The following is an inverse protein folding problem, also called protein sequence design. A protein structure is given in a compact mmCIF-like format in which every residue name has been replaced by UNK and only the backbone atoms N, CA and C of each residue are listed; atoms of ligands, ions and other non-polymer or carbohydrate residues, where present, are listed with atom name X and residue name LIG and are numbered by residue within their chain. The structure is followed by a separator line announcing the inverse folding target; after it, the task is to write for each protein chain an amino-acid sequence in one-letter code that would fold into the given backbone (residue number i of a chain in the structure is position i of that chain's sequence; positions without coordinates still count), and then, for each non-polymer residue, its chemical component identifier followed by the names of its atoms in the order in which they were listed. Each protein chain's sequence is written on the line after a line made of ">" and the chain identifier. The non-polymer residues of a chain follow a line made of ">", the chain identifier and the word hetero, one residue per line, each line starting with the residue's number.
data_IF_264402274839
#
_entry.id   IF_264402274839
#
_cell.length_a   1.000
_cell.length_b   1.000
_cell.length_c   1.000
_cell.angle_alpha   90.00
_cell.angle_beta   90.00
_cell.angle_gamma   90.00
#
_symmetry.space_group_name_H-M   'P 1'
#
loop_
_entity.id
_entity.type
_entity.pdbx_description
1 polymer ?
#
# COMPACT_ATOMS: atom_id res chain seq x y z
N UNK A 1 54.75 23.33 5.48
CA UNK A 1 53.75 22.30 4.91
C UNK A 1 52.59 23.14 4.57
N UNK A 2 52.65 22.72 3.21
CA UNK A 2 51.49 23.64 2.88
C UNK A 2 51.01 22.28 1.67
N UNK A 3 51.16 20.81 1.58
CA UNK A 3 50.77 20.02 1.10
C UNK A 3 49.83 19.07 1.15
N UNK A 4 49.59 19.07 2.50
CA UNK A 4 49.02 18.34 3.32
C UNK A 4 47.36 18.06 3.29
N UNK A 5 46.57 19.21 2.44
CA UNK A 5 45.24 20.10 2.62
C UNK A 5 44.89 19.94 1.58
N UNK A 6 45.09 19.24 0.16
CA UNK A 6 44.92 18.91 -0.87
C UNK A 6 44.67 18.18 -0.67
N UNK A 7 44.97 16.83 -0.55
CA UNK A 7 44.82 15.32 -0.29
C UNK A 7 43.48 15.04 0.36
N UNK A 8 43.09 15.84 1.40
CA UNK A 8 41.98 15.71 2.40
C UNK A 8 40.54 16.30 1.89
N UNK A 9 40.58 17.11 0.66
CA UNK A 9 39.41 17.60 -0.14
C UNK A 9 38.71 16.70 -0.73
N UNK A 10 40.11 16.23 -1.80
CA UNK A 10 39.83 15.33 -3.25
C UNK A 10 38.88 14.34 -2.79
N UNK A 11 39.19 13.69 -1.23
CA UNK A 11 38.58 12.52 -0.93
C UNK A 11 36.88 12.55 -0.01
N UNK A 12 36.65 13.98 0.08
CA UNK A 12 35.71 14.29 0.47
C UNK A 12 34.71 14.43 -0.60
N UNK A 13 35.01 14.94 -1.88
CA UNK A 13 34.32 14.90 -3.01
C UNK A 13 33.71 13.52 -3.90
N UNK A 14 34.66 12.60 -3.14
CA UNK A 14 34.53 10.97 -3.92
C UNK A 14 33.32 10.59 -3.10
N UNK A 15 33.70 10.45 -1.37
CA UNK A 15 32.50 10.33 -0.76
C UNK A 15 31.27 10.98 -0.97
N UNK A 16 31.10 12.07 -1.36
CA UNK A 16 29.91 12.78 -1.56
C UNK A 16 29.42 12.44 -2.95
N UNK A 17 30.11 11.79 -4.08
CA UNK A 17 29.55 11.07 -5.13
C UNK A 17 28.81 10.12 -5.03
N UNK A 18 29.06 8.86 -3.92
CA UNK A 18 28.52 7.60 -3.68
C UNK A 18 27.23 8.27 -3.30
N UNK A 19 26.81 8.74 -2.67
CA UNK A 19 25.38 9.50 -2.82
C UNK A 19 24.74 9.35 -3.60
N UNK A 20 24.99 9.80 -5.19
CA UNK A 20 24.27 9.64 -6.10
C UNK A 20 23.65 8.03 -6.67
N UNK A 21 23.28 7.54 -5.89
CA UNK A 21 22.46 6.27 -6.54
C UNK A 21 22.20 5.29 -5.33
N UNK A 22 22.45 5.05 -4.23
CA UNK A 22 21.54 4.71 -3.26
C UNK A 22 20.27 4.62 -3.06
N UNK A 23 19.40 3.60 -3.43
CA UNK A 23 17.74 3.09 -3.42
C UNK A 23 17.63 3.09 -1.50
N UNK A 24 16.29 2.55 -1.20
CA UNK A 24 16.14 3.22 -0.13
C UNK A 24 16.58 1.85 0.39
N UNK A 25 16.99 1.57 1.75
CA UNK A 25 17.92 0.82 2.38
C UNK A 25 16.55 -0.64 2.47
N UNK A 26 17.28 -1.67 2.57
CA UNK A 26 15.65 -3.01 3.06
C UNK A 26 15.16 -2.28 4.35
N UNK A 27 15.37 -2.21 5.08
CA UNK A 27 14.61 -1.56 6.60
C UNK A 27 13.52 -0.49 6.29
N UNK A 28 14.46 0.75 5.82
CA UNK A 28 13.63 1.83 5.66
C UNK A 28 12.37 0.92 4.47
N UNK A 29 12.21 0.71 3.58
CA UNK A 29 11.75 0.01 2.61
C UNK A 29 10.46 -1.15 3.03
N UNK A 30 10.93 -1.67 4.09
CA UNK A 30 10.15 -2.82 4.82
C UNK A 30 8.57 -1.87 5.88
N UNK A 31 9.74 -1.22 6.39
CA UNK A 31 8.84 -0.01 7.25
C UNK A 31 7.90 0.81 6.50
N UNK A 32 8.36 1.36 5.18
CA UNK A 32 7.57 1.98 4.72
C UNK A 32 6.38 1.03 3.99
N UNK A 33 6.20 -0.06 3.95
CA UNK A 33 5.69 -0.54 3.39
C UNK A 33 4.38 -1.51 4.23
N UNK A 34 4.93 -1.57 5.68
CA UNK A 34 3.87 -1.68 6.94
C UNK A 34 3.49 -0.70 7.13
N UNK A 35 4.09 0.44 6.85
CA UNK A 35 3.11 0.94 7.76
C UNK A 35 2.30 2.06 6.49
N UNK A 36 2.46 2.05 5.03
CA UNK A 36 0.88 2.30 3.99
C UNK A 36 0.28 1.01 4.26
N UNK A 37 0.15 -0.33 4.56
CA UNK A 37 -0.28 -1.25 4.69
C UNK A 37 -1.21 -1.13 6.19
N UNK A 38 -0.75 -0.94 6.94
CA UNK A 38 -1.60 -0.99 8.43
C UNK A 38 -2.32 0.32 8.26
N UNK A 39 -1.46 1.43 7.70
CA UNK A 39 -2.75 2.88 7.71
C UNK A 39 -3.51 2.69 6.72
N UNK A 40 -3.28 2.54 5.49
CA UNK A 40 -4.63 2.55 4.45
C UNK A 40 -5.56 1.31 4.93
N UNK A 41 -5.36 0.02 5.25
CA UNK A 41 -6.31 -0.71 6.24
C UNK A 41 -6.80 -0.39 7.09
N UNK A 42 -6.42 0.12 8.54
CA UNK A 42 -7.17 1.20 9.52
C UNK A 42 -8.12 1.70 8.68
N UNK A 43 -7.48 3.09 7.87
CA UNK A 43 -8.81 4.08 7.05
C UNK A 43 -9.79 3.80 6.33
N UNK A 44 -9.24 2.36 5.66
CA UNK A 44 -10.08 1.46 5.04
C UNK A 44 -11.55 0.78 5.76
N UNK A 45 -11.10 0.22 6.99
CA UNK A 45 -11.95 -0.22 8.19
C UNK A 45 -13.13 0.92 8.54
N UNK A 46 -12.49 2.01 9.19
CA UNK A 46 -13.04 3.36 9.43
C UNK A 46 -14.06 3.70 8.83
N UNK A 47 -13.96 3.97 7.54
CA UNK A 47 -14.56 4.14 6.13
C UNK A 47 -15.67 3.47 5.80
N UNK A 48 -15.19 2.22 5.57
CA UNK A 48 -16.10 1.45 5.09
C UNK A 48 -16.92 1.17 6.56
N UNK A 49 -16.86 1.12 7.40
CA UNK A 49 -17.62 1.00 8.52
C UNK A 49 -19.32 1.94 8.22
N UNK A 50 -18.34 3.08 7.93
CA UNK A 50 -19.52 4.24 7.95
C UNK A 50 -20.45 4.06 7.13
N UNK A 51 -20.29 3.34 5.80
CA UNK A 51 -20.41 2.99 4.74
C UNK A 51 -22.20 2.11 4.69
N UNK A 52 -21.84 1.16 6.18
CA UNK A 52 -22.43 0.50 6.72
C UNK A 52 -23.78 0.86 7.42
N UNK A 53 -23.60 2.45 8.00
CA UNK A 53 -24.70 3.05 8.71
C UNK A 53 -26.00 3.65 7.41
N UNK A 54 -27.33 2.84 8.14
CA UNK A 54 -28.27 3.10 7.09
C UNK A 54 -28.84 4.78 7.21
N UNK A 55 -27.70 5.81 7.85
CA UNK A 55 -28.31 7.16 7.96
C UNK A 55 -27.38 7.70 6.75
N UNK A 56 -25.78 7.42 6.58
CA UNK A 56 -25.04 7.55 5.76
C UNK A 56 -25.23 6.95 4.69
N UNK A 57 -26.26 8.51 3.08
CA UNK A 57 -26.61 8.32 1.79
C UNK A 57 -26.05 9.43 1.05
N UNK A 58 -26.31 8.97 -0.44
CA UNK A 58 -26.08 10.11 -1.54
C UNK A 58 -24.37 10.45 -1.57
N UNK A 59 -24.53 11.98 -1.25
CA UNK A 59 -22.59 12.42 -1.67
C UNK A 59 -22.08 12.29 -0.38
N UNK A 60 -22.83 12.14 0.42
CA UNK A 60 -21.34 11.55 1.92
C UNK A 60 -20.56 10.51 1.77
N UNK A 61 -21.80 8.99 1.35
CA UNK A 61 -20.95 7.78 0.97
C UNK A 61 -20.43 8.03 -0.39
N UNK A 62 -20.97 8.52 -1.54
CA UNK A 62 -19.96 8.68 -2.49
C UNK A 62 -18.25 9.07 -2.56
N UNK A 63 -18.53 10.06 -1.25
CA UNK A 63 -17.33 11.33 -1.07
C UNK A 63 -16.44 10.21 0.04
N UNK A 64 -16.86 9.38 0.74
CA UNK A 64 -15.87 8.49 1.48
C UNK A 64 -15.41 7.32 0.21
N UNK A 65 -16.48 6.42 -0.32
CA UNK A 65 -15.90 5.94 -1.57
C UNK A 65 -14.64 6.21 -2.03
N UNK A 66 -14.99 7.93 -2.50
CA UNK A 66 -14.08 8.12 -3.73
C UNK A 66 -12.18 8.47 -2.56
N UNK A 67 -12.71 9.06 -1.13
CA UNK A 67 -11.51 8.91 -0.53
C UNK A 67 -10.78 7.86 -0.36
N UNK A 68 -11.28 6.99 0.00
CA UNK A 68 -11.10 5.60 0.08
C UNK A 68 -9.51 5.42 -1.19
N UNK A 69 -10.61 5.16 -2.37
CA UNK A 69 -10.05 5.03 -3.91
C UNK A 69 -8.59 5.94 -3.92
N UNK A 70 -8.79 6.69 -3.54
CA UNK A 70 -8.07 8.02 -3.98
C UNK A 70 -6.58 7.69 -2.68
N UNK A 71 -6.87 7.36 -1.69
CA UNK A 71 -5.51 6.62 -0.88
C UNK A 71 -4.90 5.75 -1.27
N UNK A 72 -5.82 4.46 -1.88
CA UNK A 72 -5.42 3.38 -2.48
C UNK A 72 -4.55 3.85 -4.17
N UNK A 73 -4.72 5.04 -4.74
CA UNK A 73 -4.03 5.41 -5.82
C UNK A 73 -2.74 6.27 -5.33
N UNK A 74 -2.67 6.76 -4.36
CA UNK A 74 -1.59 7.40 -3.45
C UNK A 74 -0.49 6.68 -3.42
N UNK A 75 -1.44 5.53 -3.07
CA UNK A 75 -0.09 4.57 -1.94
C UNK A 75 0.51 3.92 -3.85
N UNK A 76 -0.07 3.29 -4.84
CA UNK A 76 0.52 2.82 -5.70
C UNK A 76 1.11 4.13 -6.47
N UNK A 77 1.04 4.61 -6.38
CA UNK A 77 1.90 6.16 -7.27
C UNK A 77 3.18 6.46 -6.33
N UNK A 78 3.03 6.21 -5.42
CA UNK A 78 3.91 6.35 -4.38
C UNK A 78 4.57 5.14 -4.32
N UNK A 79 4.45 4.15 -4.39
CA UNK A 79 5.28 2.70 -4.42
C UNK A 79 5.77 2.60 -6.08
N UNK A 80 5.05 3.18 -6.90
CA UNK A 80 5.77 2.79 -8.34
C UNK A 80 6.80 4.19 -8.49
N UNK A 81 7.10 4.99 -7.86
CA UNK A 81 7.82 6.12 -7.57
C UNK A 81 9.42 5.72 -6.89
N UNK A 82 9.18 4.64 -6.07
CA UNK A 82 10.19 4.70 -5.17
C UNK A 82 11.24 3.49 -5.68
N UNK A 83 12.40 3.51 -5.56
CA UNK A 83 13.69 2.80 -5.88
C UNK A 83 13.77 1.82 -5.04
N UNK A 84 13.29 0.96 -4.93
CA UNK A 84 13.00 -0.54 -3.83
C UNK A 84 14.36 -1.36 -4.13
N UNK A 85 14.94 -2.04 -2.62
CA UNK A 85 16.18 -2.56 -2.84
C UNK A 85 15.93 -4.21 -3.53
N UNK A 86 16.87 -4.62 -4.52
CA UNK A 86 16.76 -5.41 -5.55
C UNK A 86 16.00 -6.77 -4.89
N UNK A 87 16.33 -7.17 -3.55
CA UNK A 87 15.71 -8.06 -2.46
C UNK A 87 14.08 -8.29 -2.34
N UNK A 88 13.63 -7.21 -2.72
CA UNK A 88 12.35 -7.01 -1.95
C UNK A 88 11.49 -7.04 -3.29
N UNK A 89 12.17 -7.62 -4.53
CA UNK A 89 11.29 -7.39 -5.66
C UNK A 89 9.61 -7.86 -5.58
N UNK A 90 10.00 -9.65 -5.08
CA UNK A 90 8.45 -10.03 -4.97
C UNK A 90 7.39 -9.59 -4.18
N UNK A 91 8.04 -9.25 -2.82
CA UNK A 91 7.78 -8.32 -1.70
C UNK A 91 6.65 -7.38 -2.02
N UNK A 92 7.57 -6.26 -2.83
CA UNK A 92 6.74 -4.57 -3.76
C UNK A 92 5.79 -5.11 -4.97
N UNK A 93 6.08 -6.39 -5.70
CA UNK A 93 4.97 -6.93 -6.12
C UNK A 93 3.63 -7.30 -5.95
N UNK A 94 3.96 -8.57 -4.79
CA UNK A 94 2.47 -8.61 -4.11
C UNK A 94 2.12 -7.31 -3.82
N UNK A 95 2.41 -6.30 -3.29
CA UNK A 95 2.07 -5.16 -2.38
C UNK A 95 1.38 -4.77 -3.27
N UNK A 96 1.92 -4.03 -4.57
CA UNK A 96 0.58 -3.25 -5.31
C UNK A 96 -0.10 -3.88 -5.92
N UNK A 97 -0.24 -5.24 -6.26
CA UNK A 97 -1.40 -6.10 -6.67
C UNK A 97 -2.34 -6.13 -5.33
N UNK A 98 -1.93 -6.05 -4.33
CA UNK A 98 -3.47 -6.27 -3.36
C UNK A 98 -3.74 -4.50 -3.70
N UNK A 99 -2.96 -3.95 -3.49
CA UNK A 99 -3.80 -2.26 -3.48
C UNK A 99 -4.57 -2.00 -5.04
N UNK A 100 -3.52 -2.44 -5.95
CA UNK A 100 -4.32 -2.41 -7.78
C UNK A 100 -5.73 -3.49 -7.56
N UNK A 101 -5.69 -4.47 -6.74
CA UNK A 101 -6.98 -5.32 -7.19
C UNK A 101 -7.86 -4.55 -5.47
N UNK A 102 -7.50 -4.33 -4.52
CA UNK A 102 -8.36 -3.42 -3.56
C UNK A 102 -9.35 -1.90 -4.55
N UNK A 103 -8.36 -1.17 -5.22
CA UNK A 103 -9.03 -0.30 -6.07
C UNK A 103 -9.43 -0.22 -7.00
N UNK A 104 -9.12 -1.71 -8.05
CA UNK A 104 -9.75 -1.37 -9.09
C UNK A 104 -11.30 -2.58 -9.17
N UNK A 105 -11.01 -3.67 -8.30
CA UNK A 105 -12.32 -4.16 -7.74
C UNK A 105 -13.10 -4.60 -6.61
N UNK A 106 -12.35 -4.19 -5.79
CA UNK A 106 -13.06 -3.42 -4.45
C UNK A 106 -13.97 -2.33 -4.56
N UNK A 107 -13.16 -1.68 -4.74
CA UNK A 107 -13.90 -0.06 -5.05
C UNK A 107 -15.48 -0.25 -5.32
N UNK A 108 -15.42 -0.30 -7.21
CA UNK A 108 -16.11 -0.35 -7.65
C UNK A 108 -17.39 -1.42 -6.91
N UNK A 109 -17.11 -2.01 -6.05
CA UNK A 109 -18.69 -3.07 -5.40
C UNK A 109 -19.40 -2.06 -4.50
N UNK A 110 -18.25 -1.27 -4.17
CA UNK A 110 -18.83 0.04 -2.28
C UNK A 110 -19.96 0.87 -3.45
N UNK A 111 -19.09 1.30 -4.45
CA UNK A 111 -20.57 2.38 -5.77
C UNK A 111 -21.31 1.54 -5.79
N UNK A 112 -21.26 0.36 -6.12
CA UNK A 112 -22.65 -0.59 -6.79
C UNK A 112 -24.11 -0.80 -5.28
N UNK A 113 -23.02 -0.37 -4.49
CA UNK A 113 -24.08 -0.74 -3.14
C UNK A 113 -25.22 0.71 -2.99
N UNK A 114 -24.94 2.11 -3.44
CA UNK A 114 -25.02 3.33 -3.88
C UNK A 114 -26.61 3.45 -4.60
N UNK A 115 -26.77 2.22 -5.52
CA UNK A 115 -27.38 2.22 -6.47
C UNK A 115 -28.71 1.60 -5.93
N UNK A 116 -28.92 1.08 -4.53
CA UNK A 116 -30.03 0.16 -4.14
C UNK A 116 -30.17 0.92 -2.84
N UNK A 117 -31.74 0.88 -2.66
CA UNK A 117 -32.19 1.33 -1.44
C UNK A 117 -31.77 0.60 -0.28
N UNK A 118 -31.10 0.70 0.71
CA UNK A 118 -31.13 0.69 1.90
C UNK A 118 -31.86 -0.62 2.02
N UNK A 119 -31.62 -1.51 3.21
CA UNK A 119 -32.03 -2.79 3.11
C UNK A 119 -32.93 -3.68 2.66
N UNK A 120 -32.78 -3.77 1.43
CA UNK A 120 -33.39 -4.02 -0.07
C UNK A 120 -32.39 -5.39 -0.13
N UNK A 121 -32.92 -6.59 -0.50
CA UNK A 121 -32.66 -7.65 -0.94
C UNK A 121 -31.05 -8.00 -1.86
N UNK A 122 -31.15 -6.37 -3.09
CA UNK A 122 -30.38 -6.50 -3.68
C UNK A 122 -29.18 -5.55 -2.92
N UNK A 123 -29.37 -4.59 -1.72
CA UNK A 123 -28.50 -4.00 -1.47
C UNK A 123 -27.77 -5.19 -0.19
N UNK A 124 -28.74 -5.92 0.40
CA UNK A 124 -27.83 -7.19 0.90
C UNK A 124 -27.04 -8.19 0.25
N UNK A 125 -27.80 -8.05 -0.96
CA UNK A 125 -26.55 -9.05 -1.73
C UNK A 125 -25.31 -8.42 -2.46
N UNK A 126 -25.24 -7.35 -2.52
CA UNK A 126 -24.00 -6.46 -3.45
C UNK A 126 -23.14 -6.35 -2.11
N UNK A 127 -23.25 -6.06 -0.35
CA UNK A 127 -22.65 -6.22 0.77
C UNK A 127 -22.03 -7.90 0.92
N UNK A 128 -23.24 -8.41 0.70
CA UNK A 128 -22.66 -10.05 0.90
C UNK A 128 -21.55 -10.12 -0.12
N UNK A 129 -21.36 -9.60 -1.13
CA UNK A 129 -20.68 -10.01 -2.27
C UNK A 129 -19.49 -9.44 -1.78
N UNK A 130 -19.62 -7.75 -1.33
CA UNK A 130 -18.00 -7.43 -0.86
C UNK A 130 -17.43 -8.32 0.28
N UNK A 131 -18.09 -8.63 1.05
CA UNK A 131 -17.79 -9.66 2.12
C UNK A 131 -17.06 -10.83 1.59
N UNK A 132 -17.80 -11.64 0.55
CA UNK A 132 -16.99 -12.76 -0.11
C UNK A 132 -15.74 -12.26 -1.06
N UNK A 133 -15.80 -11.61 -1.95
CA UNK A 133 -14.66 -11.02 -2.11
C UNK A 133 -13.18 -10.69 -1.02
N UNK A 134 -13.41 -10.29 0.51
CA UNK A 134 -12.81 -9.95 1.47
C UNK A 134 -12.16 -11.85 2.28
N UNK A 135 -13.47 -12.29 2.22
CA UNK A 135 -12.93 -14.00 2.41
C UNK A 135 -12.18 -14.65 1.82
N UNK A 136 -12.73 -14.25 0.45
CA UNK A 136 -11.85 -14.87 -0.86
C UNK A 136 -10.29 -14.30 -1.10
N UNK A 137 -10.45 -13.39 -2.39
CA UNK A 137 -9.33 -12.94 -2.83
C UNK A 137 -8.41 -12.07 -2.35
N UNK A 138 -9.01 -10.83 -1.60
CA UNK A 138 -8.49 -9.81 -0.68
C UNK A 138 -7.49 -11.44 0.32
N UNK A 139 -7.97 -11.43 0.85
CA UNK A 139 -7.12 -12.10 1.80
C UNK A 139 -6.70 -13.42 1.35
N UNK A 140 -5.90 -13.86 0.39
CA UNK A 140 -5.34 -14.38 -0.52
C UNK A 140 -4.19 -13.45 -1.15
N UNK A 141 -4.35 -12.76 -1.42
CA UNK A 141 -3.66 -11.12 -2.19
C UNK A 141 -2.60 -10.86 -0.36
N UNK A 142 -3.66 -10.56 0.47
CA UNK A 142 -2.90 -10.16 1.57
C UNK A 142 -1.91 -11.33 2.27
N UNK A 143 -2.32 -12.70 2.45
CA UNK A 143 -1.40 -13.25 2.40
C UNK A 143 -0.55 -13.68 2.38
N UNK A 144 -0.32 -13.43 0.66
CA UNK A 144 0.56 -13.47 -0.19
C UNK A 144 1.26 -12.25 -0.40
N UNK A 145 0.93 -11.09 0.30
CA UNK A 145 2.24 -9.78 0.98
C UNK A 145 2.74 -10.66 2.12
N UNK A 146 2.11 -10.96 3.16
CA UNK A 146 2.72 -11.14 4.14
C UNK A 146 4.13 -11.95 4.17
N UNK A 147 3.39 -13.43 3.46
CA UNK A 147 4.62 -14.33 3.00
C UNK A 147 5.75 -13.63 2.33
N UNK A 148 5.83 -13.09 1.14
CA UNK A 148 6.82 -12.13 0.74
C UNK A 148 7.66 -11.26 1.32
N UNK A 149 6.70 -10.47 2.41
CA UNK A 149 7.17 -10.02 3.57
C UNK A 149 8.43 -10.47 4.80
N UNK A 150 7.66 -11.77 4.69
CA UNK A 150 8.86 -12.44 6.08
C UNK A 150 9.95 -13.45 5.07
N UNK A 151 9.71 -13.65 3.98
CA UNK A 151 11.22 -14.10 2.80
C UNK A 151 11.95 -12.86 2.71
N UNK A 152 11.71 -11.82 2.40
CA UNK A 152 11.72 -10.23 2.69
C UNK A 152 12.75 -10.52 3.95
N UNK A 153 12.73 -10.19 4.93
CA UNK A 153 12.88 -9.78 6.22
C UNK A 153 13.78 -11.18 6.54
N UNK A 154 13.64 -12.45 5.95
CA UNK A 154 14.79 -13.21 6.27
C UNK A 154 16.20 -13.13 6.19
N UNK A 155 15.88 -13.05 4.12
CA UNK A 155 17.12 -12.65 3.54
C UNK A 155 17.72 -11.42 3.97
N UNK A 156 16.84 -10.61 3.99
CA UNK A 156 18.16 -9.07 4.61
C UNK A 156 18.46 -9.61 5.91
N UNK A 157 18.03 -10.02 7.19
CA UNK A 157 18.30 -9.95 8.15
C UNK A 157 19.84 -11.42 8.49
N UNK A 158 19.99 -12.14 7.32
CA UNK A 158 21.12 -13.25 6.80
C UNK A 158 21.96 -12.29 6.69
N UNK A 159 22.05 -11.14 5.95
CA UNK A 159 22.93 -10.68 5.18
C UNK A 159 23.56 -9.18 5.92
N UNK A 160 23.22 -9.21 7.43
CA UNK A 160 24.03 -8.19 8.54
C UNK A 160 24.12 -9.09 9.44
#
# INVERSE_FOLDING_TARGET
>A
MKYLYICLLSILVVLSLQSCKRGMSPNDYNELVVNLHESSWQYFQDKSSELYDNEIHGDTSKNIIDSIGFIFDTIIETLDSIKYPREAHRFHQATIKLFEYMRDSVMPLYTVTLDYKPESYEWYKAWNDIDSIFRGRVSQLENSLIEEQIKFAEKVSVNY
#
